data_IF_036022188388
#
_entry.id   IF_036022188388
#
_cell.length_a   1.000
_cell.length_b   1.000
_cell.length_c   1.000
_cell.angle_alpha   90.00
_cell.angle_beta   90.00
_cell.angle_gamma   90.00
#
_symmetry.space_group_name_H-M   'P 1'
#
loop_
_entity.id
_entity.type
_entity.pdbx_description
1 polymer ?
#
# COMPACT_ATOMS: atom_id res chain seq x y z
N UNK A 1 0.16 -24.29 -10.95
CA UNK A 1 0.43 -23.65 -10.13
C UNK A 1 -0.86 -22.19 -10.24
N UNK A 2 -1.40 -21.81 -9.64
CA UNK A 2 -2.51 -20.71 -9.29
C UNK A 2 -1.95 -19.50 -10.00
N UNK A 3 -2.59 -18.76 -10.72
CA UNK A 3 -2.39 -17.68 -11.09
C UNK A 3 -3.24 -16.19 -10.62
N UNK A 4 -2.45 -15.51 -9.96
CA UNK A 4 -2.62 -14.39 -9.32
C UNK A 4 -2.57 -12.90 -10.57
N UNK A 5 -3.42 -12.65 -10.65
CA UNK A 5 -3.52 -10.88 -11.38
C UNK A 5 -3.31 -10.04 -10.19
N UNK A 6 -1.77 -8.56 -10.15
CA UNK A 6 -1.74 -8.00 -9.25
C UNK A 6 -1.96 -6.60 -10.00
N UNK A 7 -2.36 -5.89 -9.89
CA UNK A 7 -3.16 -4.51 -10.48
C UNK A 7 -2.14 -3.50 -9.47
N UNK A 8 -1.24 -2.34 -10.16
CA UNK A 8 -0.83 -1.39 -9.49
C UNK A 8 0.60 -2.29 -9.26
N UNK A 9 1.37 -3.32 -9.92
CA UNK A 9 2.24 -4.43 -9.83
C UNK A 9 3.61 -3.74 -9.61
N UNK A 10 3.99 -2.87 -10.20
CA UNK A 10 4.92 -1.97 -10.52
C UNK A 10 4.95 -0.64 -9.37
N UNK A 11 4.11 -0.59 -8.82
CA UNK A 11 4.32 0.24 -7.19
C UNK A 11 5.05 -0.41 -6.72
N UNK A 12 5.04 0.30 -5.25
CA UNK A 12 5.78 -0.07 -3.61
C UNK A 12 4.97 -1.56 -3.38
N UNK A 13 3.56 -1.18 -2.80
CA UNK A 13 3.01 -2.57 -2.25
C UNK A 13 3.49 -3.58 -3.09
N UNK A 14 2.92 -3.38 -4.41
CA UNK A 14 2.98 -4.66 -5.42
C UNK A 14 4.12 -5.16 -6.15
N UNK A 15 4.66 -4.33 -6.28
CA UNK A 15 6.29 -5.14 -6.10
C UNK A 15 6.20 -6.04 -5.45
N UNK A 16 6.53 -5.68 -4.22
CA UNK A 16 6.50 -6.68 -3.17
C UNK A 16 6.17 -7.85 -3.27
N UNK A 17 4.40 -7.18 -3.10
CA UNK A 17 4.00 -8.88 -3.06
C UNK A 17 4.27 -9.69 -4.37
N UNK A 18 4.42 -9.17 -5.23
CA UNK A 18 4.83 -10.14 -6.10
C UNK A 18 5.96 -10.92 -6.07
N UNK A 19 7.02 -10.42 -5.52
CA UNK A 19 7.98 -11.09 -5.00
C UNK A 19 7.21 -12.33 -4.28
N UNK A 20 6.77 -12.08 -2.87
CA UNK A 20 6.50 -12.71 -2.12
C UNK A 20 5.40 -13.89 -2.84
N UNK A 21 4.47 -13.77 -3.45
CA UNK A 21 3.60 -14.62 -4.32
C UNK A 21 4.62 -15.80 -4.98
N UNK A 22 5.31 -15.19 -5.95
CA UNK A 22 6.41 -15.98 -6.17
C UNK A 22 7.24 -17.24 -5.84
N UNK A 23 7.88 -16.26 -4.51
CA UNK A 23 8.48 -17.33 -3.27
C UNK A 23 7.04 -18.38 -2.70
N UNK A 24 6.43 -17.91 -2.33
CA UNK A 24 5.35 -18.80 -2.24
C UNK A 24 4.45 -20.04 -3.62
N UNK A 25 5.18 -20.31 -4.19
CA UNK A 25 4.46 -20.93 -5.57
C UNK A 25 3.75 -20.68 -6.31
N UNK A 26 2.99 -19.11 -6.42
CA UNK A 26 2.17 -18.55 -7.59
C UNK A 26 2.57 -18.05 -8.62
N UNK A 27 2.12 -18.02 -9.91
CA UNK A 27 2.11 -17.18 -11.24
C UNK A 27 1.36 -16.21 -10.86
N UNK A 28 2.41 -15.02 -11.11
CA UNK A 28 1.75 -13.49 -11.39
C UNK A 28 1.41 -12.57 -12.70
N UNK A 29 0.36 -12.43 -12.80
CA UNK A 29 0.49 -11.54 -14.06
C UNK A 29 0.04 -9.96 -13.40
N UNK A 30 1.41 -9.01 -13.89
CA UNK A 30 1.02 -7.53 -13.62
C UNK A 30 0.47 -6.81 -14.25
N UNK A 31 -0.17 -5.73 -13.82
CA UNK A 31 -1.39 -5.29 -14.59
C UNK A 31 -1.10 -3.65 -14.40
N UNK A 32 -0.38 -2.47 -14.79
CA UNK A 32 0.49 -0.96 -14.17
C UNK A 32 0.31 -0.31 -15.24
N UNK A 33 -0.36 0.85 -15.38
CA UNK A 33 -0.63 1.85 -16.49
C UNK A 33 1.07 2.74 -16.50
N UNK A 34 1.82 2.60 -15.45
CA UNK A 34 3.62 3.12 -15.55
C UNK A 34 2.38 4.34 -15.16
N UNK A 35 1.84 5.15 -14.89
CA UNK A 35 1.23 6.48 -14.61
C UNK A 35 2.20 7.21 -13.49
N UNK A 36 2.08 6.30 -12.14
CA UNK A 36 2.43 6.87 -11.04
C UNK A 36 3.52 5.97 -10.34
N UNK A 37 4.42 4.77 -11.53
CA UNK A 37 5.27 3.72 -11.11
C UNK A 37 6.49 3.89 -12.01
N UNK A 38 7.14 2.59 -12.08
CA UNK A 38 8.31 2.48 -13.69
C UNK A 38 8.29 0.96 -13.20
N UNK A 39 8.08 0.73 -14.95
CA UNK A 39 8.54 -1.02 -15.09
C UNK A 39 9.95 -1.42 -14.22
N UNK A 40 10.55 -0.68 -14.58
CA UNK A 40 11.71 -0.93 -13.89
C UNK A 40 12.15 -1.49 -12.89
N UNK A 41 11.35 -1.20 -11.55
CA UNK A 41 10.82 -2.24 -10.31
C UNK A 41 10.81 -3.57 -10.65
N UNK A 42 10.53 -3.75 -11.91
CA UNK A 42 10.67 -5.41 -12.13
C UNK A 42 11.56 -6.26 -12.83
N UNK A 43 12.87 -4.85 -12.87
CA UNK A 43 13.44 -5.13 -12.94
C UNK A 43 14.33 -6.19 -11.47
N UNK A 44 14.33 -5.33 -10.69
CA UNK A 44 14.32 -5.64 -9.33
C UNK A 44 13.96 -6.93 -8.92
N UNK A 45 12.46 -7.30 -9.63
CA UNK A 45 11.36 -8.52 -9.23
C UNK A 45 12.12 -9.56 -9.50
N UNK A 46 12.61 -9.96 -10.96
CA UNK A 46 13.61 -10.26 -11.49
C UNK A 46 14.58 -10.76 -11.25
N UNK A 47 15.46 -9.90 -10.53
CA UNK A 47 17.16 -10.61 -9.57
C UNK A 47 16.58 -11.15 -8.35
N UNK A 48 15.38 -10.59 -7.93
CA UNK A 48 15.32 -11.42 -6.46
C UNK A 48 14.70 -13.11 -6.39
N UNK A 49 13.60 -12.82 -7.61
CA UNK A 49 13.05 -14.39 -7.93
C UNK A 49 13.00 -15.08 -8.70
N UNK A 50 14.28 -14.65 -9.85
CA UNK A 50 14.75 -15.32 -11.14
C UNK A 50 13.71 -15.68 -11.88
N UNK A 51 12.45 -14.90 -11.67
CA UNK A 51 10.91 -14.88 -12.69
C UNK A 51 11.14 -13.82 -13.08
N UNK A 52 10.51 -13.38 -14.94
CA UNK A 52 10.56 -12.67 -15.55
C UNK A 52 9.28 -12.06 -15.73
N UNK A 53 8.94 -11.23 -15.18
CA UNK A 53 7.49 -10.54 -15.10
C UNK A 53 7.02 -9.72 -15.92
N UNK A 54 5.91 -9.91 -17.08
CA UNK A 54 5.00 -9.23 -18.32
C UNK A 54 3.95 -8.24 -17.54
N UNK A 55 4.36 -6.91 -17.12
CA UNK A 55 3.45 -5.92 -17.20
C UNK A 55 2.46 -5.79 -18.59
N UNK A 56 1.49 -5.97 -18.14
CA UNK A 56 0.62 -5.27 -18.99
C UNK A 56 0.41 -3.89 -18.46
N UNK A 57 0.74 -3.02 -19.74
CA UNK A 57 0.53 -1.46 -19.48
C UNK A 57 -0.82 -1.13 -19.64
N UNK A 58 -2.04 -1.45 -18.79
CA UNK A 58 -3.38 -1.16 -19.39
C UNK A 58 -3.93 -0.09 -18.15
N UNK A 59 -4.62 1.14 -18.73
CA UNK A 59 -5.38 2.36 -17.41
C UNK A 59 -6.71 1.25 -17.79
N UNK A 60 -6.93 0.70 -16.01
CA UNK A 60 -7.98 -0.07 -15.91
C UNK A 60 -9.23 0.76 -15.71
N UNK A 61 -9.42 2.35 -15.91
CA UNK A 61 -10.37 3.19 -16.15
C UNK A 61 -10.89 2.94 -17.44
N UNK A 62 -10.24 2.32 -18.50
CA UNK A 62 -10.60 1.37 -19.75
C UNK A 62 -11.15 0.27 -19.73
N UNK A 63 -12.66 0.12 -19.83
CA UNK A 63 -13.03 -1.36 -19.61
C UNK A 63 -12.46 -2.07 -20.50
N UNK A 64 -12.46 -1.93 -22.24
CA UNK A 64 -12.14 -3.16 -23.25
C UNK A 64 -10.82 -3.49 -23.23
N UNK A 65 -9.62 -2.55 -22.55
CA UNK A 65 -8.36 -2.84 -22.23
C UNK A 65 -8.22 -4.03 -21.11
N UNK A 66 -9.06 -3.15 -20.28
CA UNK A 66 -8.94 -4.28 -19.26
C UNK A 66 -9.63 -5.43 -18.82
N UNK A 67 -10.66 -5.87 -20.38
CA UNK A 67 -11.33 -6.88 -20.23
C UNK A 67 -10.75 -7.31 -21.20
N UNK A 68 -9.65 -7.05 -22.44
CA UNK A 68 -8.74 -8.14 -23.25
C UNK A 68 -7.95 -8.35 -22.41
N UNK A 69 -6.88 -8.15 -21.05
CA UNK A 69 -6.54 -9.10 -19.56
C UNK A 69 -6.84 -10.23 -19.70
N UNK A 70 -8.12 -10.44 -19.44
CA UNK A 70 -9.21 -11.51 -19.24
C UNK A 70 -9.13 -12.47 -20.21
N UNK A 71 -9.28 -11.93 -21.07
CA UNK A 71 -9.87 -12.86 -22.53
C UNK A 71 -8.04 -13.46 -22.71
N UNK A 72 -7.28 -13.13 -22.62
CA UNK A 72 -5.62 -13.25 -22.89
C UNK A 72 -5.03 -14.36 -22.08
N UNK A 73 -5.47 -14.05 -20.60
CA UNK A 73 -5.36 -14.64 -19.57
C UNK A 73 -6.22 -15.83 -18.78
N UNK A 74 -6.55 -17.29 -19.47
CA UNK A 74 -7.57 -18.19 -18.48
C UNK A 74 -7.30 -18.39 -16.91
N UNK A 75 -7.86 -18.77 -16.40
CA UNK A 75 -7.64 -19.67 -15.24
C UNK A 75 -6.93 -18.74 -14.34
N UNK A 76 -7.51 -17.44 -14.19
CA UNK A 76 -6.71 -16.36 -13.12
C UNK A 76 -7.73 -17.07 -11.26
N UNK A 77 -7.48 -17.59 -10.73
CA UNK A 77 -7.38 -17.88 -9.17
C UNK A 77 -7.87 -16.99 -8.50
N UNK A 78 -7.28 -15.79 -8.54
CA UNK A 78 -7.73 -14.78 -7.67
C UNK A 78 -6.72 -13.26 -8.39
N UNK A 79 -7.26 -12.00 -7.86
CA UNK A 79 -6.72 -10.73 -8.04
C UNK A 79 -6.52 -10.13 -6.54
N UNK A 80 -5.42 -9.25 -6.34
CA UNK A 80 -5.22 -8.42 -5.63
C UNK A 80 -4.91 -7.20 -6.53
N UNK A 81 -5.79 -6.08 -5.89
CA UNK A 81 -6.16 -4.90 -5.91
C UNK A 81 -5.42 -3.66 -5.52
N UNK A 82 -4.30 -3.61 -5.87
CA UNK A 82 -3.75 -2.18 -5.45
C UNK A 82 -3.53 -0.88 -6.41
N UNK A 83 -4.06 -0.86 -7.70
CA UNK A 83 -4.10 0.51 -8.35
C UNK A 83 -4.95 1.20 -7.81
N UNK A 84 -4.27 2.48 -7.52
CA UNK A 84 -5.45 3.03 -7.17
C UNK A 84 -4.04 4.67 -6.85
N UNK A 85 -5.17 5.98 -6.89
CA UNK A 85 -4.32 6.84 -6.50
C UNK A 85 -4.45 7.35 -4.98
N UNK A 86 -3.17 7.68 -4.58
CA UNK A 86 -3.30 7.17 -3.21
C UNK A 86 -2.88 8.74 -1.81
N UNK A 87 -2.27 10.13 -2.81
CA UNK A 87 -1.72 10.81 -2.11
C UNK A 87 -2.57 11.66 -1.08
N UNK A 88 -3.15 12.01 -0.55
CA UNK A 88 -3.93 12.60 0.91
C UNK A 88 -4.16 13.79 0.14
N UNK A 89 -3.21 14.76 -0.12
CA UNK A 89 -2.94 16.06 -0.33
C UNK A 89 -3.52 16.35 -1.34
N UNK A 90 -2.89 15.44 -2.68
CA UNK A 90 -3.25 15.39 -4.20
C UNK A 90 -5.20 15.51 -4.10
N UNK A 91 -5.25 14.37 -3.57
CA UNK A 91 -6.70 13.61 -3.58
C UNK A 91 -7.72 15.50 -3.29
N UNK A 92 -7.19 16.16 -2.38
CA UNK A 92 -8.19 17.50 -1.47
C UNK A 92 -7.87 18.80 -2.66
N UNK A 93 -7.22 18.78 -3.56
CA UNK A 93 -6.32 19.35 -4.79
C UNK A 93 -7.34 19.07 -6.06
N UNK A 94 -7.69 17.84 -6.18
CA UNK A 94 -8.30 17.34 -7.51
C UNK A 94 -8.94 16.21 -7.37
N UNK A 95 -10.25 16.43 -6.30
CA UNK A 95 -11.02 15.19 -5.52
C UNK A 95 -11.57 14.14 -6.89
N UNK A 96 -12.01 14.79 -8.18
CA UNK A 96 -12.58 14.13 -8.94
C UNK A 96 -11.71 13.11 -9.67
N UNK A 97 -10.76 13.42 -9.61
CA UNK A 97 -9.73 12.57 -10.52
C UNK A 97 -9.45 11.60 -9.87
N UNK A 98 -9.60 11.81 -8.36
CA UNK A 98 -9.48 10.51 -6.99
C UNK A 98 -10.22 9.84 -7.32
N UNK A 99 -12.32 10.15 -7.23
CA UNK A 99 -13.27 9.43 -7.22
C UNK A 99 -12.93 8.70 -9.12
N UNK A 100 -12.90 9.55 -9.89
CA UNK A 100 -12.86 8.61 -11.44
C UNK A 100 -12.15 7.49 -11.53
N UNK A 101 -10.77 8.14 -10.92
CA UNK A 101 -9.62 6.86 -11.25
C UNK A 101 -10.05 5.80 -9.94
N UNK A 102 -9.82 5.41 -8.84
CA UNK A 102 -10.29 5.12 -8.06
C UNK A 102 -11.30 4.15 -7.83
N UNK A 103 -12.77 4.70 -8.80
CA UNK A 103 -13.83 3.89 -8.69
C UNK A 103 -14.24 3.52 -9.96
N UNK A 104 -13.74 4.08 -10.96
CA UNK A 104 -13.77 3.42 -12.24
C UNK A 104 -13.36 2.46 -12.51
N UNK A 105 -11.80 2.39 -11.99
CA UNK A 105 -10.83 0.99 -12.22
C UNK A 105 -11.43 0.06 -11.45
N UNK A 106 -12.01 -0.01 -10.08
CA UNK A 106 -12.77 -1.08 -9.21
C UNK A 106 -13.70 -1.08 -10.45
N UNK A 107 -14.92 -0.54 -10.33
CA UNK A 107 -16.10 -1.17 -10.91
C UNK A 107 -15.30 -1.75 -12.07
N UNK A 108 -14.90 -1.74 -13.35
CA UNK A 108 -14.26 -2.11 -14.11
C UNK A 108 -13.75 -3.45 -14.07
N UNK A 109 -12.74 -3.53 -12.89
CA UNK A 109 -12.24 -4.83 -12.70
C UNK A 109 -13.39 -5.80 -11.78
N UNK A 110 -14.11 -5.45 -11.29
CA UNK A 110 -15.47 -6.41 -10.85
C UNK A 110 -16.61 -7.18 -11.60
N UNK A 111 -16.45 -6.07 -12.74
CA UNK A 111 -17.01 -6.55 -14.22
C UNK A 111 -16.94 -7.60 -14.37
N UNK A 112 -15.18 -7.33 -14.83
CA UNK A 112 -14.23 -8.34 -15.46
C UNK A 112 -14.45 -9.63 -14.28
N UNK A 113 -14.29 -9.98 -13.16
CA UNK A 113 -14.28 -10.47 -12.05
C UNK A 113 -16.12 -11.30 -12.31
N UNK A 114 -17.24 -10.81 -12.46
CA UNK A 114 -18.34 -11.51 -12.69
C UNK A 114 -17.88 -12.50 -14.50
N UNK A 115 -18.13 -11.79 -14.99
CA UNK A 115 -18.19 -12.14 -16.48
C UNK A 115 -17.19 -13.46 -16.35
N UNK A 116 -15.79 -13.76 -16.11
CA UNK A 116 -15.36 -14.06 -15.83
C UNK A 116 -14.63 -15.63 -14.83
N UNK A 117 -15.68 -15.28 -14.02
CA UNK A 117 -16.09 -15.97 -12.68
C UNK A 117 -15.04 -16.13 -11.85
N UNK A 118 -14.18 -15.25 -11.73
CA UNK A 118 -13.11 -15.34 -11.05
C UNK A 118 -13.57 -15.12 -9.23
N UNK A 119 -12.84 -16.50 -9.15
CA UNK A 119 -13.39 -16.51 -7.32
C UNK A 119 -12.68 -15.84 -6.14
N UNK A 120 -11.44 -15.52 -6.55
CA UNK A 120 -11.22 -14.51 -4.94
C UNK A 120 -10.78 -13.20 -5.50
N UNK A 121 -10.91 -12.19 -4.70
CA UNK A 121 -10.63 -10.52 -4.99
C UNK A 121 -9.93 -10.27 -3.43
N UNK A 122 -9.03 -9.82 -3.32
CA UNK A 122 -8.46 -9.58 -2.37
C UNK A 122 -8.24 -7.41 -2.65
N UNK A 123 -8.55 -7.19 -1.59
CA UNK A 123 -8.61 -5.04 -1.98
C UNK A 123 -7.59 -4.59 -0.99
N UNK A 124 -7.06 -3.51 -1.59
CA UNK A 124 -5.96 -3.07 -0.85
C UNK A 124 -6.88 -1.77 -0.23
N UNK A 125 -7.26 -1.91 1.10
CA UNK A 125 -7.77 -0.78 1.66
C UNK A 125 -6.85 -0.17 2.70
N UNK A 126 -7.48 1.09 3.56
CA UNK A 126 -6.25 1.99 4.21
C UNK A 126 -6.87 2.03 5.62
N UNK A 127 -6.22 2.48 6.42
CA UNK A 127 -6.73 2.79 7.77
C UNK A 127 -7.40 4.42 7.48
N UNK A 128 -7.13 4.64 6.45
CA UNK A 128 -8.42 5.88 6.49
C UNK A 128 -9.36 5.78 6.57
N UNK A 129 -9.96 5.28 6.23
CA UNK A 129 -11.38 4.40 6.07
C UNK A 129 -12.00 4.51 7.43
N UNK A 130 -11.33 4.61 8.56
CA UNK A 130 -11.84 4.92 9.85
C UNK A 130 -12.28 6.15 10.11
N UNK A 131 -11.10 7.37 9.60
CA UNK A 131 -12.04 8.51 10.13
C UNK A 131 -10.75 9.18 11.11
N UNK A 132 -11.27 9.88 12.06
CA UNK A 132 -10.66 10.48 13.23
C UNK A 132 -11.49 9.39 14.45
N UNK A 133 -11.16 8.30 14.66
CA UNK A 133 -12.02 7.44 15.55
C UNK A 133 -11.53 8.06 16.87
N UNK A 134 -13.20 7.67 17.86
CA UNK A 134 -13.18 7.67 19.68
C UNK A 134 -11.86 7.02 20.14
N UNK A 135 -11.82 5.78 19.68
CA UNK A 135 -11.26 4.91 20.20
C UNK A 135 -10.25 4.20 19.80
N UNK A 136 -8.90 3.69 19.95
CA UNK A 136 -7.51 3.58 19.56
C UNK A 136 -7.59 2.36 20.50
N UNK A 137 -6.46 1.15 20.21
CA UNK A 137 -6.54 0.90 19.12
C UNK A 137 -7.49 0.38 18.02
N UNK A 138 -7.82 0.78 16.62
CA UNK A 138 -8.74 0.25 15.72
C UNK A 138 -8.88 -1.15 15.91
N UNK A 139 -10.39 -1.04 15.78
CA UNK A 139 -10.85 -3.09 15.40
C UNK A 139 -11.40 -2.97 14.21
N UNK A 140 -11.50 -4.34 13.40
CA UNK A 140 -12.64 -4.58 12.01
C UNK A 140 -13.75 -3.88 12.25
N UNK A 141 -14.09 -3.98 13.47
CA UNK A 141 -15.08 -3.45 14.56
C UNK A 141 -16.02 -2.08 14.59
N UNK A 142 -14.75 -1.41 14.91
CA UNK A 142 -14.48 0.28 14.92
C UNK A 142 -15.38 1.06 13.74
N UNK A 143 -16.76 1.46 14.00
CA UNK A 143 -17.54 2.09 12.63
C UNK A 143 -16.97 3.10 12.12
N UNK A 144 -17.31 3.23 10.90
CA UNK A 144 -16.41 4.35 9.72
C UNK A 144 -16.52 5.51 10.10
N UNK A 145 -16.31 6.73 9.76
CA UNK A 145 -16.51 7.82 10.37
C UNK A 145 -16.15 8.35 9.14
N UNK A 146 -16.37 9.92 8.70
CA UNK A 146 -16.29 10.50 7.84
C UNK A 146 -15.25 10.71 7.55
N UNK A 147 -14.36 10.36 6.24
CA UNK A 147 -12.83 10.00 5.77
C UNK A 147 -12.24 11.48 5.35
N UNK A 148 -11.27 11.72 6.02
CA UNK A 148 -10.55 13.25 6.18
C UNK A 148 -10.05 13.63 5.06
N UNK A 149 -10.61 12.65 3.70
CA UNK A 149 -9.99 13.24 2.28
C UNK A 149 -10.45 12.41 1.32
N UNK A 150 -10.78 12.96 0.13
CA UNK A 150 -11.36 12.34 -1.12
C UNK A 150 -10.89 10.67 -1.14
N UNK A 151 -9.06 10.48 -1.09
CA UNK A 151 -8.54 9.50 -1.26
C UNK A 151 -9.22 8.29 0.14
N UNK A 152 -9.53 9.22 1.23
CA UNK A 152 -10.02 8.03 2.07
C UNK A 152 -11.78 7.60 1.78
N UNK A 153 -12.13 8.56 1.08
CA UNK A 153 -13.88 8.36 0.58
C UNK A 153 -13.37 7.46 -0.26
N UNK A 154 -12.94 7.10 -1.61
CA UNK A 154 -12.72 6.29 -2.43
C UNK A 154 -12.64 5.34 -2.00
N UNK A 155 -11.86 4.93 -0.76
CA UNK A 155 -11.60 3.41 0.27
C UNK A 155 -13.00 3.24 0.84
N UNK A 156 -13.57 4.12 1.51
CA UNK A 156 -14.72 3.67 2.58
C UNK A 156 -15.94 3.11 1.13
N UNK A 157 -15.87 3.75 0.01
CA UNK A 157 -16.63 3.65 -1.16
C UNK A 157 -16.31 2.10 -1.95
N UNK A 158 -14.94 2.00 -2.23
CA UNK A 158 -14.51 0.74 -2.62
C UNK A 158 -14.85 -0.27 -2.04
N UNK A 159 -14.73 -0.37 -0.38
CA UNK A 159 -15.12 -1.50 0.37
C UNK A 159 -16.60 -1.63 0.15
N UNK A 160 -17.47 -0.42 0.03
CA UNK A 160 -18.91 -0.22 0.43
C UNK A 160 -19.48 -1.49 -1.44
N UNK A 161 -18.82 -0.92 -2.21
CA UNK A 161 -18.91 -1.49 -3.17
C UNK A 161 -19.01 -2.85 -3.51
N UNK A 162 -17.56 -3.32 -2.85
CA UNK A 162 -17.14 -4.67 -2.59
C UNK A 162 -18.08 -5.26 -2.23
N UNK A 163 -18.39 -4.89 -0.76
CA UNK A 163 -19.37 -5.78 -0.23
C UNK A 163 -20.78 -6.17 -0.89
N UNK A 164 -21.41 -5.34 -1.65
CA UNK A 164 -22.65 -5.07 -2.04
C UNK A 164 -22.42 -6.04 -3.05
N UNK A 165 -21.52 -6.08 -4.05
CA UNK A 165 -21.04 -7.08 -5.23
C UNK A 165 -20.52 -8.49 -4.62
N UNK A 166 -19.89 -8.60 -3.06
CA UNK A 166 -20.42 -9.87 -2.83
C UNK A 166 -21.04 -10.86 -2.43
N UNK A 167 -22.09 -9.61 -2.03
CA UNK A 167 -23.47 -10.31 -1.35
C UNK A 167 -23.82 -10.85 -2.85
N UNK A 168 -23.64 -10.24 -3.90
CA UNK A 168 -24.96 -10.72 -5.33
C UNK A 168 -23.89 -11.71 -6.27
N UNK A 169 -23.12 -12.20 -6.04
CA UNK A 169 -22.37 -13.14 -6.68
C UNK A 169 -22.59 -14.43 -5.70
N UNK A 170 -22.42 -15.67 -6.15
CA UNK A 170 -22.16 -16.76 -5.43
C UNK A 170 -20.87 -17.57 -5.47
N UNK A 171 -19.93 -17.32 -6.12
CA UNK A 171 -18.18 -17.50 -6.87
C UNK A 171 -17.76 -16.97 -6.19
N UNK A 172 -17.81 -15.47 -6.61
CA UNK A 172 -16.63 -14.40 -5.66
C UNK A 172 -16.86 -14.17 -4.10
N UNK A 173 -15.61 -14.35 -3.82
CA UNK A 173 -15.25 -13.84 -2.46
C UNK A 173 -14.39 -13.42 -2.28
N UNK A 174 -14.07 -12.09 -1.10
CA UNK A 174 -13.56 -11.04 -1.51
C UNK A 174 -12.83 -10.92 0.24
N UNK A 175 -11.53 -10.44 0.39
CA UNK A 175 -10.47 -9.89 1.72
C UNK A 175 -10.62 -8.25 1.22
N UNK A 176 -10.88 -7.51 2.55
CA UNK A 176 -10.58 -6.28 2.57
C UNK A 176 -9.64 -5.97 3.36
N UNK A 177 -7.53 -5.61 3.16
CA UNK A 177 -6.82 -5.08 4.12
C UNK A 177 -6.62 -4.15 4.19
N UNK A 178 -7.33 -3.79 5.48
CA UNK A 178 -6.99 -2.21 5.72
C UNK A 178 -5.78 -1.60 6.13
N UNK A 179 -4.67 -1.80 5.65
CA UNK A 179 -3.46 -1.49 6.16
C UNK A 179 -2.61 0.18 6.72
N UNK A 180 -1.70 -0.18 7.23
CA UNK A 180 -1.10 1.25 8.06
C UNK A 180 -0.75 2.18 7.02
N UNK A 181 0.57 2.59 7.81
CA UNK A 181 1.57 2.74 6.85
C UNK A 181 2.72 2.31 6.22
N UNK A 182 2.43 1.83 5.00
CA UNK A 182 3.89 1.11 4.59
C UNK A 182 5.01 1.95 4.58
N UNK A 183 6.27 1.09 5.13
CA UNK A 183 7.65 1.80 5.23
C UNK A 183 8.73 0.82 4.91
N UNK A 184 9.43 0.72 4.50
CA UNK A 184 10.91 -0.09 4.20
C UNK A 184 11.24 -0.30 2.76
N UNK A 185 11.93 -1.02 3.04
CA UNK A 185 12.47 -1.62 1.31
C UNK A 185 12.48 -3.02 1.57
N UNK A 186 12.87 -3.95 0.40
CA UNK A 186 13.25 -5.68 0.67
C UNK A 186 14.41 -5.46 0.76
N UNK A 187 14.89 -6.35 1.70
CA UNK A 187 15.97 -6.49 2.13
C UNK A 187 16.73 -6.95 1.22
N UNK A 188 17.10 -7.23 0.66
CA UNK A 188 18.08 -7.11 -0.80
C UNK A 188 18.49 -6.00 -1.35
N UNK A 189 17.36 -4.87 -1.19
CA UNK A 189 17.46 -3.27 -1.61
C UNK A 189 17.18 -3.62 -3.02
N UNK A 190 16.74 -4.26 -3.67
CA UNK A 190 16.55 -4.32 -5.27
C UNK A 190 15.11 -3.46 -5.15
N UNK A 191 14.26 -3.65 -4.31
CA UNK A 191 12.84 -2.91 -4.90
C UNK A 191 12.56 -2.23 -3.28
N UNK A 192 12.04 -1.20 -3.90
CA UNK A 192 11.67 0.15 -2.64
C UNK A 192 10.37 0.44 -2.70
N UNK A 193 10.55 1.80 -2.79
CA UNK A 193 9.29 2.84 -1.99
C UNK A 193 10.12 3.62 -3.22
N UNK A 194 9.74 4.10 -4.25
CA UNK A 194 9.84 5.24 -5.63
C UNK A 194 8.98 6.39 -5.47
N UNK A 195 9.05 7.49 -4.37
CA UNK A 195 7.75 8.77 -4.25
C UNK A 195 8.04 9.68 -5.79
N UNK A 196 6.99 10.07 -6.73
CA UNK A 196 6.83 10.62 -7.69
C UNK A 196 7.13 12.54 -7.24
N UNK A 197 7.88 13.37 -7.14
CA UNK A 197 8.09 14.27 -6.76
C UNK A 197 8.33 14.59 -5.29
N UNK A 198 7.55 15.76 -4.44
CA UNK A 198 7.77 16.05 -3.81
C UNK A 198 7.18 14.32 -2.42
N UNK A 199 7.91 13.98 -1.18
CA UNK A 199 7.46 13.06 -1.07
C UNK A 199 6.18 13.25 0.12
N UNK A 200 4.91 12.51 0.11
CA UNK A 200 3.97 13.27 1.05
C UNK A 200 3.83 12.21 2.31
N UNK A 201 4.74 11.36 2.37
CA UNK A 201 4.78 10.52 3.59
C UNK A 201 6.28 10.72 4.68
N UNK A 202 5.93 10.34 5.30
CA UNK A 202 7.17 10.79 6.75
C UNK A 202 8.57 9.77 6.33
N UNK A 203 8.48 8.93 5.85
CA UNK A 203 9.93 7.89 6.22
C UNK A 203 10.82 8.55 4.68
N UNK A 204 9.77 8.78 3.70
CA UNK A 204 10.58 9.31 2.41
C UNK A 204 11.38 10.63 2.64
N UNK A 205 10.27 11.35 3.42
CA UNK A 205 10.75 12.97 3.42
C UNK A 205 11.94 12.74 4.58
N UNK A 206 12.32 12.04 5.71
CA UNK A 206 12.96 11.83 6.31
C UNK A 206 14.41 11.60 5.59
N UNK A 207 14.43 10.11 4.51
CA UNK A 207 15.32 9.53 3.87
C UNK A 207 15.69 10.73 3.11
N UNK A 208 15.14 11.08 2.50
CA UNK A 208 15.44 12.69 1.04
C UNK A 208 15.86 13.84 1.80
N UNK A 209 15.52 14.19 3.29
CA UNK A 209 16.27 15.20 3.57
C UNK A 209 18.08 14.23 4.57
N UNK A 210 17.48 13.43 5.01
CA UNK A 210 18.98 13.34 5.21
C UNK A 210 19.97 12.54 4.12
N UNK A 211 19.73 12.67 2.67
CA UNK A 211 20.25 12.44 1.63
C UNK A 211 20.86 13.74 1.16
N UNK A 212 20.24 14.73 1.34
CA UNK A 212 20.49 16.00 1.21
C UNK A 212 19.33 16.07 -0.38
N UNK A 213 18.66 15.58 -0.67
CA UNK A 213 17.36 16.13 -1.44
C UNK A 213 16.73 16.78 -1.58
N UNK A 214 16.48 17.13 -0.23
CA UNK A 214 15.46 17.79 0.93
C UNK A 214 16.07 19.02 1.98
N UNK A 215 16.47 20.12 1.88
CA UNK A 215 17.43 20.98 2.87
C UNK A 215 16.50 20.69 4.20
N UNK A 216 15.84 20.84 4.08
CA UNK A 216 15.32 20.32 5.81
C UNK A 216 13.17 19.82 5.57
N UNK A 217 13.29 19.01 6.67
CA UNK A 217 11.51 18.60 6.90
C UNK A 217 10.67 19.65 7.67
N UNK A 218 9.65 19.34 7.81
CA UNK A 218 8.52 20.04 8.67
C UNK A 218 8.09 18.59 9.57
N UNK A 219 8.24 19.04 10.76
CA UNK A 219 7.08 17.95 12.27
C UNK A 219 6.33 19.15 12.21
N UNK A 220 4.89 18.43 11.60
CA UNK A 220 3.91 18.83 12.28
C UNK A 220 2.96 18.96 13.15
N UNK A 221 2.77 20.09 14.46
CA UNK A 221 2.73 19.94 15.49
C UNK A 221 3.45 19.17 16.77
N UNK A 222 3.74 19.77 17.79
CA UNK A 222 4.76 19.03 19.04
C UNK A 222 3.76 19.51 20.21
N UNK A 223 2.54 19.88 20.04
CA UNK A 223 1.40 19.95 20.94
C UNK A 223 0.26 19.36 21.12
N UNK A 224 -0.02 18.01 20.39
CA UNK A 224 -0.96 17.10 20.14
C UNK A 224 -0.82 16.55 21.54
N UNK A 225 -1.98 15.87 22.36
CA UNK A 225 -2.05 15.37 23.44
C UNK A 225 -1.48 13.72 23.45
N UNK A 226 0.04 13.84 23.69
CA UNK A 226 0.63 12.70 22.32
C UNK A 226 2.26 12.53 23.45
N UNK A 227 2.49 11.60 24.04
CA UNK A 227 3.52 11.24 24.94
C UNK A 227 4.84 12.36 24.43
N UNK A 228 4.98 12.42 23.34
CA UNK A 228 6.36 13.57 22.95
C UNK A 228 5.68 15.02 21.73
N UNK A 229 4.41 15.19 21.95
CA UNK A 229 3.71 16.37 21.41
C UNK A 229 3.11 15.94 20.20
N UNK A 230 4.30 15.03 19.43
CA UNK A 230 3.88 14.90 17.66
C UNK A 230 2.74 13.81 17.76
N UNK A 231 2.42 13.70 15.99
CA UNK A 231 1.17 12.50 16.02
C UNK A 231 1.53 11.03 16.20
N UNK A 232 0.56 10.38 16.35
CA UNK A 232 1.02 8.75 16.78
C UNK A 232 0.73 8.18 15.34
N UNK A 233 1.05 7.21 14.89
CA UNK A 233 1.03 6.49 13.46
C UNK A 233 1.73 5.11 13.60
N UNK A 234 0.73 4.14 12.70
CA UNK A 234 1.15 2.61 13.44
C UNK A 234 2.28 2.60 11.59
N UNK A 235 3.70 2.47 12.15
CA UNK A 235 4.48 2.10 10.75
C UNK A 235 4.55 0.11 10.43
N UNK A 236 4.50 -0.11 9.59
CA UNK A 236 4.64 -1.41 9.16
C UNK A 236 5.33 -1.70 7.91
N UNK A 237 6.26 -2.67 7.92
CA UNK A 237 7.07 -3.02 6.85
C UNK A 237 6.03 -3.72 5.30
N UNK A 238 6.74 -2.88 4.60
CA UNK A 238 6.41 -3.63 3.52
C UNK A 238 6.04 -5.06 2.71
N UNK A 239 6.99 -5.94 3.87
CA UNK A 239 7.40 -6.98 3.34
C UNK A 239 6.27 -7.80 4.62
N UNK A 240 6.07 -7.35 5.28
CA UNK A 240 4.98 -7.74 5.99
C UNK A 240 3.48 -7.76 5.38
N UNK A 241 3.48 -6.41 5.19
CA UNK A 241 2.12 -6.00 3.71
C UNK A 241 2.22 -7.02 2.80
N UNK A 242 3.56 -7.28 1.95
CA UNK A 242 2.94 -8.33 1.01
C UNK A 242 2.79 -9.43 1.09
N UNK A 243 3.73 -9.70 2.19
CA UNK A 243 3.22 -11.20 2.72
C UNK A 243 1.52 -11.52 3.62
N UNK A 244 0.93 -10.84 3.97
CA UNK A 244 -0.23 -10.39 4.34
C UNK A 244 -1.31 -10.79 3.18
N UNK A 245 -0.92 -10.62 1.76
CA UNK A 245 -1.78 -10.20 0.82
C UNK A 245 -1.78 -11.84 0.57
N UNK A 246 -0.52 -12.57 0.56
CA UNK A 246 -0.07 -13.83 -0.35
C UNK A 246 -0.86 -15.17 0.89
N UNK A 247 -1.03 -14.70 2.04
CA UNK A 247 -1.85 -14.97 3.48
C UNK A 247 -3.30 -15.01 2.93
N UNK A 248 -3.94 -13.97 2.38
CA UNK A 248 -5.20 -13.90 2.33
C UNK A 248 -5.50 -14.87 0.80
N UNK A 249 -4.55 -14.89 0.26
CA UNK A 249 -5.16 -15.78 -1.31
C UNK A 249 -4.70 -16.72 -0.79
N UNK A 250 -3.83 -17.61 -0.09
CA UNK A 250 -3.82 -19.35 0.40
C UNK A 250 -5.20 -19.29 1.45
N UNK A 251 -5.57 -18.47 2.37
CA UNK A 251 -6.99 -18.24 3.60
C UNK A 251 -8.24 -18.96 2.41
N UNK A 252 -8.26 -18.32 1.19
CA UNK A 252 -9.11 -18.04 0.20
C UNK A 252 -9.55 -19.45 -0.54
N UNK A 253 -8.10 -19.31 -1.25
CA UNK A 253 -7.85 -20.68 -1.88
C UNK A 253 -8.08 -22.55 -1.02
N UNK A 254 -7.62 -21.97 -0.12
CA UNK A 254 -7.94 -23.74 1.30
C UNK A 254 -9.64 -23.25 2.05
N UNK A 255 -10.45 -22.12 1.33
CA UNK A 255 -11.81 -22.73 1.44
C UNK A 255 -12.02 -22.30 2.90
N UNK A 256 -11.63 -21.50 3.66
CA UNK A 256 -12.01 -21.17 5.15
C UNK A 256 -12.65 -19.70 5.10
N UNK A 257 -12.79 -19.17 4.29
CA UNK A 257 -13.74 -17.99 4.42
C UNK A 257 -15.07 -18.21 4.81
N UNK A 258 -15.66 -17.56 5.87
CA UNK A 258 -16.78 -17.75 6.12
C UNK A 258 -17.67 -16.91 5.57
N UNK A 259 -17.68 -15.96 5.25
CA UNK A 259 -18.81 -14.99 4.89
C UNK A 259 -18.12 -14.88 3.08
N UNK A 260 -18.98 -13.83 2.78
CA UNK A 260 -19.03 -13.39 1.26
C UNK A 260 -17.63 -12.24 0.87
N UNK A 261 -17.72 -11.41 2.18
CA UNK A 261 -16.24 -10.59 2.28
C UNK A 261 -16.35 -10.34 3.56
N UNK A 262 -14.68 -10.38 4.01
CA UNK A 262 -13.84 -10.75 5.38
C UNK A 262 -13.50 -9.25 4.98
N UNK A 263 -12.50 -8.58 6.33
CA UNK A 263 -12.00 -7.47 6.76
C UNK A 263 -10.70 -7.68 7.82
N UNK A 264 -9.80 -7.40 7.47
CA UNK A 264 -8.69 -7.80 8.51
C UNK A 264 -7.83 -6.23 8.90
N UNK A 265 -7.35 -5.54 9.82
CA UNK A 265 -6.57 -4.93 10.50
C UNK A 265 -5.15 -5.36 10.04
N UNK A 266 -4.53 -4.57 9.40
CA UNK A 266 -2.62 -5.08 9.03
C UNK A 266 -1.84 -3.43 9.62
N UNK A 267 -1.55 -3.72 10.80
CA UNK A 267 -0.49 -3.07 11.25
C UNK A 267 -0.40 -3.68 12.77
N UNK A 268 0.89 -3.18 13.09
CA UNK A 268 1.87 -3.58 14.37
C UNK A 268 1.48 -3.75 15.44
N UNK A 269 0.32 -2.86 15.81
CA UNK A 269 -0.24 -2.60 16.94
C UNK A 269 0.15 -1.51 17.69
N UNK A 270 1.77 -0.90 17.42
CA UNK A 270 2.38 -0.28 18.37
C UNK A 270 2.40 1.06 17.97
N UNK A 271 1.46 2.55 18.55
CA UNK A 271 1.53 3.55 18.20
C UNK A 271 3.22 4.27 18.19
N UNK A 272 3.33 4.27 17.14
CA UNK A 272 4.71 5.16 17.14
C UNK A 272 4.81 6.67 16.99
N UNK A 273 5.24 7.87 17.34
CA UNK A 273 5.49 9.20 17.22
C UNK A 273 6.28 9.47 16.10
N UNK A 274 5.77 10.43 15.70
CA UNK A 274 6.87 11.10 14.36
C UNK A 274 8.14 11.15 14.87
N UNK A 275 8.84 11.91 16.21
CA UNK A 275 10.07 12.08 16.75
C UNK A 275 10.67 10.85 17.25
N UNK A 276 9.79 9.82 17.58
CA UNK A 276 10.28 8.47 17.98
C UNK A 276 10.87 7.77 16.34
N UNK A 277 9.80 7.44 15.49
CA UNK A 277 10.50 7.83 13.95
C UNK A 277 11.55 8.21 13.35
N UNK A 278 11.89 9.68 13.76
CA UNK A 278 12.78 10.01 13.60
C UNK A 278 14.52 9.87 14.30
N UNK A 279 13.82 9.43 15.89
CA UNK A 279 15.24 9.11 16.10
C UNK A 279 15.09 7.33 16.35
N UNK A 280 14.64 6.55 15.98
CA UNK A 280 14.82 5.59 15.33
C UNK A 280 15.76 5.92 14.18
N UNK A 281 15.59 6.34 12.99
CA UNK A 281 16.35 6.99 11.51
C UNK A 281 17.33 7.01 12.04
N UNK A 282 17.83 8.15 12.66
CA UNK A 282 19.00 8.76 13.29
C UNK A 282 20.42 7.75 13.65
N UNK A 283 19.31 6.97 14.60
CA UNK A 283 20.09 5.68 15.44
C UNK A 283 20.61 4.76 14.14
N UNK A 284 19.75 4.28 13.51
CA UNK A 284 20.35 3.34 12.34
C UNK A 284 21.22 4.02 11.31
N UNK A 285 21.01 5.26 10.68
CA UNK A 285 21.87 5.41 9.78
C UNK A 285 22.98 6.34 10.20
N UNK A 286 23.49 6.60 11.68
CA UNK A 286 24.31 7.95 11.97
C UNK A 286 23.93 8.89 11.47
N UNK A 287 22.79 9.26 10.78
CA UNK A 287 22.82 10.98 10.27
C UNK A 287 21.76 11.61 11.03
N UNK A 288 22.18 12.65 11.47
CA UNK A 288 21.41 13.96 12.27
C UNK A 288 20.47 14.56 11.50
N UNK A 289 19.23 14.02 11.15
CA UNK A 289 18.11 14.96 10.34
C UNK A 289 17.92 16.56 10.78
N UNK A 290 18.02 17.15 9.69
CA UNK A 290 17.68 18.68 9.97
C UNK A 290 16.09 18.44 10.11
N UNK A 291 15.68 18.92 10.55
CA UNK A 291 13.95 19.20 10.55
C UNK A 291 13.80 20.29 11.33
N UNK A 292 12.45 21.05 11.30
CA UNK A 292 12.06 22.00 12.06
C UNK A 292 10.29 21.52 12.55
N UNK A 293 9.77 22.45 13.69
CA UNK A 293 8.80 21.91 14.29
C UNK A 293 8.01 22.98 13.67
N UNK A 294 6.40 22.55 12.50
CA UNK A 294 5.70 23.70 12.18
C UNK A 294 4.36 23.75 13.08
N UNK A 295 3.64 24.16 12.23
CA UNK A 295 2.12 23.96 12.69
C UNK A 295 1.64 22.89 12.32
N UNK A 296 0.42 22.85 12.96
CA UNK A 296 -0.46 21.42 12.72
C UNK A 296 -1.16 21.07 11.45
N UNK A 297 -0.80 20.45 11.01
CA UNK A 297 -1.30 20.45 9.25
C UNK A 297 -2.73 19.93 9.52
N UNK A 298 -3.31 20.43 8.99
CA UNK A 298 -5.23 20.50 8.65
C UNK A 298 -5.51 18.95 8.22
N UNK A 299 -6.34 18.60 8.78
CA UNK A 299 -6.62 17.02 8.69
C UNK A 299 -5.99 15.53 8.98
N UNK A 300 -4.49 15.79 10.36
CA UNK A 300 -3.59 15.15 10.21
C UNK A 300 -4.68 15.06 11.71
N UNK A 301 -4.99 13.34 11.89
CA UNK A 301 -5.40 12.62 12.81
C UNK A 301 -4.64 12.72 14.43
N UNK A 302 -4.40 12.97 15.68
CA UNK A 302 -3.99 12.67 16.28
C UNK A 302 -3.04 11.19 16.62
N UNK A 303 -3.46 10.65 17.01
CA UNK A 303 -3.56 8.94 17.01
C UNK A 303 -4.28 8.03 16.20
N UNK A 304 -3.58 6.92 15.56
CA UNK A 304 -4.26 5.69 14.84
C UNK A 304 -3.30 4.64 14.85
N UNK A 305 -3.54 3.35 15.20
CA UNK A 305 -2.66 1.63 15.28
C UNK A 305 -3.80 1.16 15.50
N UNK A 306 -3.41 -0.20 15.20
CA UNK A 306 -4.32 -1.48 14.46
C UNK A 306 -4.46 -2.05 16.24
N UNK A 307 -5.42 -2.73 15.98
CA UNK A 307 -5.58 -4.14 16.40
C UNK A 307 -5.59 -4.95 15.57
N UNK A 308 -4.55 -5.70 15.63
CA UNK A 308 -4.37 -6.90 14.79
C UNK A 308 -4.82 -8.42 14.52
N UNK A 309 -5.25 -8.41 16.13
CA UNK A 309 -5.40 -10.52 16.43
C UNK A 309 -6.66 -11.04 15.83
N UNK A 310 -7.39 -10.01 14.80
CA UNK A 310 -8.22 -10.99 13.84
C UNK A 310 -7.35 -11.68 12.71
N UNK A 311 -6.57 -10.90 11.77
CA UNK A 311 -5.43 -10.87 11.11
C UNK A 311 -4.20 -12.18 11.71
N UNK A 312 -4.00 -12.20 12.47
CA UNK A 312 -2.97 -13.11 13.78
C UNK A 312 -3.87 -14.27 13.29
N UNK A 313 -4.80 -14.69 14.03
CA UNK A 313 -5.75 -15.47 14.55
C UNK A 313 -6.60 -16.60 13.53
N UNK A 314 -6.60 -15.68 12.10
CA UNK A 314 -7.35 -15.94 11.43
C UNK A 314 -6.38 -16.60 9.79
N UNK A 315 -6.03 -15.39 9.54
CA UNK A 315 -5.05 -15.84 8.23
C UNK A 315 -3.46 -16.34 8.27
N UNK A 316 -3.06 -16.42 10.71
CA UNK A 316 -1.89 -16.66 10.58
C UNK A 316 -0.80 -15.93 10.39
N UNK A 317 -1.21 -14.60 10.05
CA UNK A 317 -0.36 -12.96 9.68
C UNK A 317 0.57 -12.67 11.25
N UNK A 318 1.82 -12.37 11.19
CA UNK A 318 2.21 -11.18 12.11
C UNK A 318 3.61 -10.75 11.38
N UNK A 319 3.75 -9.64 11.91
CA UNK A 319 5.16 -8.63 11.83
C UNK A 319 5.74 -9.64 12.02
N UNK A 320 7.09 -9.60 11.15
CA UNK A 320 8.26 -9.89 11.45
C UNK A 320 9.29 -8.84 11.47
N UNK A 321 9.15 -7.17 10.80
CA UNK A 321 9.59 -6.74 11.15
C UNK A 321 9.80 -5.34 11.93
N UNK A 322 10.77 -4.77 12.58
CA UNK A 322 10.61 -3.65 13.74
C UNK A 322 10.65 -2.91 13.47
N UNK A 323 10.60 -1.25 13.99
CA UNK A 323 10.93 0.46 13.41
C UNK A 323 12.04 0.26 12.78
N UNK A 324 13.33 0.21 13.46
CA UNK A 324 14.70 -0.19 13.06
C UNK A 324 14.96 -0.74 11.90
N UNK A 325 13.81 -1.91 11.66
CA UNK A 325 14.06 -2.78 10.28
C UNK A 325 13.87 -1.76 9.25
N UNK A 326 12.60 -1.12 9.30
CA UNK A 326 11.82 -0.16 8.44
C UNK A 326 12.74 1.17 8.08
N UNK A 327 13.28 1.54 9.52
CA UNK A 327 14.18 2.70 9.03
C UNK A 327 15.31 2.62 8.34
N UNK A 328 15.79 1.44 8.51
CA UNK A 328 17.39 0.49 8.07
C UNK A 328 17.16 0.27 6.43
N UNK A 329 16.12 -0.52 5.63
CA UNK A 329 15.56 -0.54 4.86
C UNK A 329 15.72 0.16 3.98
N UNK A 330 14.35 1.48 4.43
CA UNK A 330 14.50 2.51 3.65
C UNK A 330 15.49 3.42 3.09
N UNK A 331 16.63 3.81 4.42
CA UNK A 331 17.79 4.09 4.12
C UNK A 331 18.93 3.75 3.13
N UNK A 332 18.99 2.48 3.04
CA UNK A 332 19.72 1.85 2.27
C UNK A 332 18.95 2.04 1.16
N UNK A 333 17.72 1.60 0.84
CA UNK A 333 17.43 2.28 -0.64
C UNK A 333 17.17 3.45 -1.19
N UNK A 334 17.12 4.23 -0.40
CA UNK A 334 17.23 5.51 -0.52
C UNK A 334 18.51 5.86 -1.03
N UNK A 335 19.64 5.71 -0.50
CA UNK A 335 21.10 5.50 -0.50
C UNK A 335 21.82 5.14 -2.72
N UNK A 336 20.85 4.04 -2.54
CA UNK A 336 21.00 2.84 -3.90
C UNK A 336 20.30 3.94 -4.68
N UNK A 337 19.28 4.31 -4.68
CA UNK A 337 18.53 5.43 -5.82
C UNK A 337 18.96 6.44 -5.89
N UNK A 338 20.02 7.06 -4.82
CA UNK A 338 20.87 8.07 -5.21
C UNK A 338 22.09 7.84 -6.66
N UNK A 339 22.67 6.53 -6.22
CA UNK A 339 23.76 5.94 -7.05
C UNK A 339 23.50 5.14 -8.11
N UNK A 340 22.33 4.91 -7.92
CA UNK A 340 22.04 4.23 -9.32
C UNK A 340 21.18 5.39 -10.49
N UNK A 341 22.06 5.68 -11.52
CA UNK A 341 21.23 6.45 -12.48
C UNK A 341 20.43 6.76 -13.41
N UNK A 342 21.09 4.83 -13.22
CA UNK A 342 19.47 4.11 -14.56
C UNK A 342 17.84 4.36 -13.59
N UNK A 343 18.07 4.51 -12.57
CA UNK A 343 16.47 5.27 -12.07
C UNK A 343 16.16 6.74 -12.16
N UNK A 344 17.37 7.47 -12.14
CA UNK A 344 17.22 9.40 -12.73
C UNK A 344 16.51 9.45 -14.03
N UNK A 345 17.41 8.91 -14.72
CA UNK A 345 17.45 9.48 -15.84
C UNK A 345 16.31 9.23 -17.09
N UNK A 346 15.05 8.78 -16.19
CA UNK A 346 13.53 8.69 -16.83
C UNK A 346 13.04 9.66 -16.43
N UNK A 347 12.11 10.37 -16.83
CA UNK A 347 10.87 11.73 -16.68
C UNK A 347 10.79 11.97 -15.45
N UNK A 348 11.45 12.30 -13.84
CA UNK A 348 10.99 12.46 -13.48
C UNK A 348 11.75 13.82 -12.83
N UNK A 349 12.38 14.51 -14.05
CA UNK A 349 12.64 15.94 -13.82
C UNK A 349 11.73 16.92 -14.35
N UNK A 350 10.75 15.94 -14.87
CA UNK A 350 9.72 16.98 -16.35
C UNK A 350 8.79 17.54 -15.27
N UNK A 351 8.21 17.00 -14.33
CA UNK A 351 7.27 17.61 -13.15
C UNK A 351 7.74 18.15 -12.16
N UNK A 352 8.29 19.83 -12.51
CA UNK A 352 8.51 20.60 -11.84
C UNK A 352 6.99 21.80 -11.99
#
# INVERSE_FOLDING_TARGET
MEKILVTGGCGYIGSHTIVDLIANGFEVICVDNNVRSSPRILEGVEKITGKKIKNYKVDLCNYDDTFAIFQENENIAGIIHFAAYKAVGESVEQPLMYFENNLMSLINLLKCVQEFDIPHFVFSSSCTVYGNPDVIPVTEMTPPKPAESPYGYTKQMGEQIINEFSKSTKTTKSILLRYFNPVGAHPSILIGEMPIGRPANLVPAITQTAIGKLPQMTVYGDDYPTRDGSCIRDFIHVCDIAHAHTLAIQYMLNGKMAKAAEVYNLGTGNGVTVLEAIRAFEKVSGVKLNYQIGPRRPGDVIAIYANNDLAKRQLGWQTEFGLEDMMSTAWKWEQKLKTDEKFFNGKFSELN
#
